data_IF_546369045877
#
_entry.id   IF_546369045877
#
_cell.length_a   1.000
_cell.length_b   1.000
_cell.length_c   1.000
_cell.angle_alpha   90.00
_cell.angle_beta   90.00
_cell.angle_gamma   90.00
#
_symmetry.space_group_name_H-M   'P 1'
#
loop_
_entity.id
_entity.type
_entity.pdbx_description
1 polymer ?
#
# COMPACT_ATOMS: atom_id res chain seq x y z
N UNK A 1 -1.44 -30.80 -3.21
CA UNK A 1 -0.41 -29.74 -2.65
C UNK A 1 0.03 -28.90 -3.96
N UNK A 2 0.09 -28.26 -4.05
CA UNK A 2 0.98 -26.95 -5.54
C UNK A 2 2.13 -26.36 -4.65
N UNK A 3 3.07 -26.76 -5.90
CA UNK A 3 4.80 -26.53 -5.60
C UNK A 3 4.57 -24.64 -5.39
N UNK A 4 4.89 -24.00 -4.56
CA UNK A 4 5.34 -22.67 -4.73
C UNK A 4 6.01 -22.20 -6.05
N UNK A 5 5.81 -21.35 -6.43
CA UNK A 5 6.95 -20.91 -8.00
C UNK A 5 8.09 -20.27 -7.14
N UNK A 6 8.87 -20.25 -8.11
CA UNK A 6 10.56 -19.88 -7.65
C UNK A 6 10.06 -18.71 -8.22
N UNK A 7 9.75 -17.55 -7.71
CA UNK A 7 9.75 -16.29 -7.70
C UNK A 7 11.41 -15.23 -6.96
N UNK A 8 11.62 -14.44 -8.35
CA UNK A 8 12.47 -13.75 -7.35
C UNK A 8 11.91 -12.21 -7.45
N UNK A 9 12.01 -11.87 -5.81
CA UNK A 9 11.29 -10.41 -5.55
C UNK A 9 11.85 -9.21 -5.89
N UNK A 10 12.74 -9.41 -6.33
CA UNK A 10 13.55 -8.21 -7.47
C UNK A 10 12.98 -8.53 -9.23
N UNK A 11 12.06 -7.68 -9.90
CA UNK A 11 11.59 -7.50 -10.58
C UNK A 11 12.87 -7.15 -11.87
N UNK A 12 13.03 -6.16 -11.61
CA UNK A 12 14.04 -5.68 -12.23
C UNK A 12 15.69 -5.14 -11.55
N UNK A 13 16.95 -5.49 -12.28
CA UNK A 13 18.31 -4.93 -11.29
C UNK A 13 18.43 -3.70 -12.07
N UNK A 14 18.65 -2.70 -11.71
CA UNK A 14 19.58 -1.92 -12.17
C UNK A 14 20.95 -1.06 -11.69
N UNK A 15 21.94 -2.19 -11.67
CA UNK A 15 23.10 -1.92 -11.00
C UNK A 15 22.59 -2.22 -9.64
N UNK A 16 22.86 -1.10 -8.69
CA UNK A 16 22.48 -0.65 -7.65
C UNK A 16 20.97 -0.65 -7.56
N UNK A 17 20.34 -0.04 -8.48
CA UNK A 17 18.77 0.20 -7.99
C UNK A 17 18.04 -1.28 -8.14
N UNK A 18 17.45 -1.69 -7.34
CA UNK A 18 16.19 -3.17 -7.16
C UNK A 18 15.28 -2.35 -7.34
N UNK A 19 14.78 -2.89 -8.03
CA UNK A 19 13.15 -2.88 -8.47
C UNK A 19 12.21 -3.85 -7.87
N UNK A 20 11.44 -3.60 -6.59
CA UNK A 20 10.95 -5.14 -6.34
C UNK A 20 9.66 -5.28 -6.80
N UNK A 21 9.23 -6.35 -7.19
CA UNK A 21 7.69 -6.52 -7.39
C UNK A 21 6.48 -6.08 -6.80
N UNK A 22 6.68 -6.24 -5.56
CA UNK A 22 5.98 -4.95 -4.26
C UNK A 22 5.70 -3.78 -4.43
N UNK A 23 6.70 -3.29 -4.79
CA UNK A 23 6.70 -1.62 -4.93
C UNK A 23 6.05 -2.15 -6.67
N UNK A 24 6.09 -2.44 -7.92
CA UNK A 24 5.38 -2.62 -9.26
C UNK A 24 4.07 -2.94 -8.53
N UNK A 25 3.32 -3.82 -7.71
CA UNK A 25 2.34 -4.24 -7.27
C UNK A 25 1.68 -3.01 -6.76
N UNK A 26 2.36 -2.01 -5.75
CA UNK A 26 2.03 -0.82 -5.60
C UNK A 26 1.32 0.61 -6.77
N UNK A 27 2.78 0.57 -7.90
CA UNK A 27 2.40 1.37 -9.20
C UNK A 27 0.96 1.03 -9.64
N UNK A 28 0.67 -0.70 -9.86
CA UNK A 28 -0.34 -1.22 -10.80
C UNK A 28 -1.74 -0.79 -9.54
N UNK A 29 -1.43 -0.88 -8.56
CA UNK A 29 -2.66 -0.62 -7.89
C UNK A 29 -3.03 1.15 -8.01
N UNK A 30 -2.02 1.98 -7.29
CA UNK A 30 -2.20 3.70 -7.76
C UNK A 30 -3.10 3.80 -9.00
N UNK A 31 -2.10 3.41 -10.01
CA UNK A 31 -2.29 3.69 -11.84
C UNK A 31 -3.97 3.01 -12.14
N UNK A 32 -4.05 1.70 -11.29
CA UNK A 32 -5.37 1.24 -11.80
C UNK A 32 -6.62 2.08 -11.29
N UNK A 33 -6.29 2.25 -10.00
CA UNK A 33 -7.01 3.55 -8.46
C UNK A 33 -7.37 4.60 -9.56
N UNK A 34 -6.37 5.56 -10.10
CA UNK A 34 -6.53 6.46 -10.78
C UNK A 34 -6.96 6.31 -11.95
N UNK A 35 -6.62 5.85 -13.18
CA UNK A 35 -8.01 5.32 -14.06
C UNK A 35 -9.16 4.84 -13.69
N UNK A 36 -9.59 4.12 -12.97
CA UNK A 36 -10.65 4.12 -12.20
C UNK A 36 -11.36 5.03 -12.12
N UNK A 37 -11.10 6.42 -11.45
CA UNK A 37 -11.57 7.13 -10.68
C UNK A 37 -11.62 8.32 -11.69
N UNK A 38 -10.92 8.78 -12.56
CA UNK A 38 -10.92 9.25 -14.18
C UNK A 38 -12.30 9.18 -14.64
N UNK A 39 -12.29 7.56 -14.76
CA UNK A 39 -13.57 7.24 -15.78
C UNK A 39 -14.81 8.03 -14.86
N UNK A 40 -14.93 7.87 -13.24
CA UNK A 40 -15.54 8.18 -12.49
C UNK A 40 -16.07 9.66 -12.22
N UNK A 41 -14.83 10.73 -12.75
CA UNK A 41 -14.71 11.71 -12.04
C UNK A 41 -15.99 12.75 -12.52
N UNK A 42 -16.39 12.36 -13.99
CA UNK A 42 -17.16 13.42 -14.66
C UNK A 42 -18.43 13.13 -13.91
N UNK A 43 -18.94 12.01 -13.22
CA UNK A 43 -20.23 11.37 -12.79
C UNK A 43 -20.20 12.01 -11.21
N UNK A 44 -19.23 12.28 -10.70
CA UNK A 44 -18.13 12.57 -8.86
C UNK A 44 -18.38 14.04 -9.24
N UNK A 45 -17.60 14.71 -9.91
CA UNK A 45 -17.83 16.16 -10.09
C UNK A 45 -17.73 16.80 -11.22
N UNK A 46 -18.46 17.13 -12.48
CA UNK A 46 -18.14 17.40 -13.89
C UNK A 46 -16.80 18.75 -13.74
N UNK A 47 -17.10 19.18 -12.34
CA UNK A 47 -15.79 20.74 -12.51
C UNK A 47 -14.66 20.22 -12.69
N UNK A 48 -14.51 19.11 -11.81
CA UNK A 48 -12.90 18.53 -11.33
C UNK A 48 -11.90 17.90 -12.68
N UNK A 49 -11.17 18.56 -12.93
CA UNK A 49 -10.07 18.07 -13.57
C UNK A 49 -9.56 16.16 -13.56
N UNK A 50 -8.81 15.82 -14.43
CA UNK A 50 -7.63 14.75 -14.00
C UNK A 50 -6.46 14.85 -13.15
N UNK A 51 -6.00 16.04 -13.45
CA UNK A 51 -4.96 16.84 -13.02
C UNK A 51 -5.58 17.05 -11.15
N UNK A 52 -6.96 17.34 -11.05
CA UNK A 52 -7.19 17.68 -9.58
C UNK A 52 -7.13 16.57 -8.72
N UNK A 53 -7.65 15.52 -9.63
CA UNK A 53 -7.90 14.06 -8.78
C UNK A 53 -5.99 13.66 -8.88
N UNK A 54 -5.41 13.88 -9.93
CA UNK A 54 -4.13 13.51 -9.45
C UNK A 54 -3.12 13.83 -7.84
N UNK A 55 -3.58 15.60 -7.99
CA UNK A 55 -3.51 16.06 -6.92
C UNK A 55 -4.57 15.19 -5.29
N UNK A 56 -5.31 14.68 -5.96
CA UNK A 56 -5.79 13.76 -4.74
C UNK A 56 -5.09 12.28 -4.20
N UNK A 57 -5.08 11.76 -5.49
CA UNK A 57 -3.86 11.02 -5.28
C UNK A 57 -2.59 10.72 -4.35
N UNK A 58 -2.26 12.01 -5.31
CA UNK A 58 -0.43 12.57 -4.49
C UNK A 58 -0.90 12.55 -2.66
N UNK A 59 -2.00 13.65 -2.19
CA UNK A 59 -2.56 14.23 -1.13
C UNK A 59 -2.37 12.55 -0.35
N UNK A 60 -3.37 11.63 -0.85
CA UNK A 60 -3.48 10.43 0.09
C UNK A 60 -2.27 9.73 0.12
N UNK A 61 -1.36 9.81 -1.01
CA UNK A 61 0.10 8.84 -1.12
C UNK A 61 0.81 9.49 0.06
N UNK A 62 0.65 10.46 0.20
CA UNK A 62 1.81 11.56 1.12
C UNK A 62 0.82 11.10 2.71
N UNK A 63 -0.37 10.83 2.67
CA UNK A 63 -0.88 10.59 3.69
C UNK A 63 -0.62 8.92 4.49
N UNK A 64 -0.17 8.15 3.60
CA UNK A 64 0.27 6.68 3.65
C UNK A 64 1.22 6.86 3.85
N UNK A 65 2.74 8.03 3.49
CA UNK A 65 3.78 7.77 3.80
C UNK A 65 3.78 8.39 5.01
N UNK A 66 3.62 9.23 5.34
CA UNK A 66 4.03 10.40 6.86
C UNK A 66 3.44 9.92 7.81
N UNK A 67 2.00 9.01 7.38
CA UNK A 67 0.98 8.66 8.36
C UNK A 67 1.94 7.18 9.06
N UNK A 68 2.45 6.28 8.03
CA UNK A 68 2.84 5.42 8.22
C UNK A 68 4.18 5.26 8.78
N UNK A 69 4.83 6.46 8.61
CA UNK A 69 6.49 6.50 9.26
C UNK A 69 6.30 6.94 10.53
N UNK A 70 5.47 8.08 10.61
CA UNK A 70 5.31 8.52 12.18
C UNK A 70 4.83 7.31 13.04
N UNK A 71 3.80 7.10 12.05
CA UNK A 71 2.64 5.71 13.59
C UNK A 71 4.20 4.53 13.74
N UNK A 72 5.09 4.55 12.90
CA UNK A 72 6.00 3.39 13.13
C UNK A 72 7.15 4.13 14.41
N UNK A 73 7.35 5.28 13.90
CA UNK A 73 8.39 5.96 14.99
C UNK A 73 7.61 6.46 16.21
N UNK A 74 6.53 6.60 16.04
CA UNK A 74 5.78 6.68 17.89
C UNK A 74 5.59 5.41 18.72
N UNK A 75 4.70 4.63 17.80
CA UNK A 75 4.15 3.61 18.48
C UNK A 75 5.30 2.04 18.44
N UNK A 76 6.32 2.22 18.18
CA UNK A 76 7.13 0.69 17.57
C UNK A 76 8.80 1.41 18.17
N UNK A 77 9.31 2.53 17.66
CA UNK A 77 10.86 2.91 18.11
C UNK A 77 11.49 4.00 18.43
N UNK A 78 10.32 4.63 19.30
CA UNK A 78 10.68 5.92 19.89
C UNK A 78 11.46 6.41 20.18
N UNK A 79 11.92 6.00 21.54
CA UNK A 79 13.76 6.07 21.39
C UNK A 79 14.96 6.43 20.71
N UNK A 80 14.90 5.40 19.65
CA UNK A 80 15.96 5.42 18.82
C UNK A 80 15.41 6.89 17.80
N UNK A 81 14.60 7.08 17.67
CA UNK A 81 14.40 8.33 16.62
C UNK A 81 14.52 9.53 17.76
N UNK A 82 14.13 9.68 18.79
CA UNK A 82 14.77 10.59 19.76
C UNK A 82 16.34 10.54 19.90
N UNK A 83 16.66 9.81 19.56
CA UNK A 83 18.52 9.71 19.87
C UNK A 83 18.87 9.93 18.93
N UNK A 84 18.15 9.98 17.32
CA UNK A 84 19.12 10.50 16.11
C UNK A 84 17.53 10.76 15.16
N UNK A 85 17.28 12.25 15.13
CA UNK A 85 16.10 12.03 14.37
C UNK A 85 16.14 12.23 12.75
N UNK A 86 17.64 12.19 12.16
CA UNK A 86 17.99 12.41 10.81
C UNK A 86 16.85 10.69 10.59
N UNK A 87 16.73 9.71 11.13
CA UNK A 87 16.41 8.43 10.60
C UNK A 87 15.09 8.74 10.40
N UNK A 88 14.25 9.88 10.59
CA UNK A 88 13.00 9.73 10.25
C UNK A 88 12.80 9.66 8.25
N UNK A 89 14.08 10.16 7.68
CA UNK A 89 14.39 10.36 6.21
C UNK A 89 14.54 9.16 5.67
N UNK A 90 15.13 8.41 6.17
CA UNK A 90 15.53 6.89 5.63
C UNK A 90 14.28 6.14 5.57
N UNK A 91 13.63 6.12 4.87
CA UNK A 91 12.51 5.59 4.64
C UNK A 91 13.29 4.22 4.09
N UNK A 92 14.00 4.68 3.37
CA UNK A 92 14.76 2.69 2.86
C UNK A 92 15.15 1.60 3.90
N UNK A 93 15.02 2.05 4.74
CA UNK A 93 15.33 0.99 5.72
C UNK A 93 14.30 0.47 6.56
N UNK A 94 12.93 0.32 5.93
CA UNK A 94 11.90 -0.17 5.99
C UNK A 94 11.78 0.84 7.32
N UNK A 95 10.46 0.62 8.29
CA UNK A 95 9.93 0.59 9.54
C UNK A 95 8.56 1.64 8.65
N UNK A 96 7.59 1.09 8.62
CA UNK A 96 6.03 1.66 8.19
C UNK A 96 5.31 0.84 9.14
N UNK A 97 4.40 1.79 9.88
CA UNK A 97 2.87 1.31 10.51
C UNK A 97 1.95 1.50 9.56
N UNK A 98 1.02 0.18 9.35
CA UNK A 98 -0.61 0.22 8.86
C UNK A 98 -0.95 1.27 9.27
N UNK A 99 -1.35 1.09 10.55
CA UNK A 99 -2.45 1.82 11.52
C UNK A 99 -2.16 3.49 11.05
N UNK A 100 -0.39 4.15 10.84
CA UNK A 100 -0.28 5.02 11.08
C UNK A 100 -0.58 5.60 9.48
N UNK A 101 -0.45 4.96 8.32
CA UNK A 101 -0.76 5.09 7.20
C UNK A 101 -2.25 5.29 7.00
N UNK A 102 -3.10 4.36 7.34
CA UNK A 102 -4.54 4.46 7.37
C UNK A 102 -4.96 5.47 8.01
N UNK A 103 -4.24 6.24 9.30
CA UNK A 103 -4.80 7.53 10.04
C UNK A 103 -4.56 8.74 9.23
N UNK A 104 -3.44 8.75 8.57
CA UNK A 104 -2.86 9.29 7.63
C UNK A 104 -3.63 9.63 6.52
N UNK A 105 -4.17 8.75 5.43
CA UNK A 105 -4.75 8.82 4.62
C UNK A 105 -6.03 9.43 5.27
N UNK A 106 -7.12 9.27 6.42
CA UNK A 106 -7.88 9.68 6.84
C UNK A 106 -7.92 11.63 6.80
N UNK A 107 -6.76 12.06 7.58
CA UNK A 107 -6.68 13.41 7.54
C UNK A 107 -6.72 13.91 6.49
N UNK A 108 -5.37 13.21 5.53
CA UNK A 108 -5.20 13.85 4.17
C UNK A 108 -6.30 14.02 3.45
N UNK A 109 -7.30 12.84 3.35
CA UNK A 109 -8.83 12.88 2.52
C UNK A 109 -9.84 13.73 3.02
N UNK A 110 -9.93 14.42 4.32
CA UNK A 110 -10.57 14.93 5.27
C UNK A 110 -10.15 16.57 4.53
N UNK A 111 -8.58 16.89 5.15
CA UNK A 111 -7.89 18.17 4.69
C UNK A 111 -8.27 18.45 3.31
N UNK A 112 -7.92 17.47 2.40
CA UNK A 112 -8.24 17.73 1.02
C UNK A 112 -9.71 17.91 0.44
N UNK A 113 -10.84 16.86 0.94
CA UNK A 113 -12.07 17.91 0.93
C UNK A 113 -12.23 18.68 1.54
N UNK A 114 -11.94 19.83 2.70
CA UNK A 114 -12.21 20.79 3.00
C UNK A 114 -11.68 21.90 2.34
N UNK A 115 -10.48 21.93 1.35
CA UNK A 115 -9.86 23.10 0.68
C UNK A 115 -10.47 22.88 -0.47
N UNK A 116 -11.12 21.50 -1.06
CA UNK A 116 -11.95 21.43 -2.18
C UNK A 116 -13.57 21.43 -2.45
N UNK A 117 -14.16 22.13 -1.15
CA UNK A 117 -15.26 21.92 -1.31
C UNK A 117 -16.39 21.24 -1.14
N UNK A 118 -15.76 20.03 -0.55
CA UNK A 118 -16.24 18.51 -0.64
C UNK A 118 -16.36 17.82 1.10
N UNK A 119 -16.92 17.50 1.42
CA UNK A 119 -17.18 16.83 2.85
C UNK A 119 -16.37 15.56 3.05
N UNK A 120 -15.75 14.97 3.79
CA UNK A 120 -15.23 14.18 4.45
C UNK A 120 -15.81 12.56 3.43
N UNK A 121 -17.18 12.12 3.93
CA UNK A 121 -17.85 11.39 3.52
C UNK A 121 -18.25 11.34 1.30
N UNK A 122 -17.97 12.89 0.60
CA UNK A 122 -18.20 12.74 -0.35
C UNK A 122 -16.73 12.35 -1.25
N UNK A 123 -15.76 11.95 -0.61
CA UNK A 123 -14.80 11.64 -1.24
C UNK A 123 -14.28 10.37 -0.76
N UNK A 124 -14.46 9.73 0.76
CA UNK A 124 -15.13 8.46 0.66
C UNK A 124 -15.53 7.70 0.05
N UNK A 125 -16.94 8.01 -0.40
CA UNK A 125 -17.70 7.49 -1.21
C UNK A 125 -16.98 7.40 -2.91
N UNK A 126 -16.53 8.34 -3.20
CA UNK A 126 -15.80 8.23 -4.09
C UNK A 126 -14.44 7.43 -4.63
N UNK A 127 -14.28 7.56 -2.99
CA UNK A 127 -12.06 6.53 -3.25
C UNK A 127 -12.89 5.34 -2.65
N UNK A 128 -14.01 4.90 -1.84
CA UNK A 128 -13.81 3.56 -1.71
C UNK A 128 -14.03 2.27 -2.65
N UNK A 129 -14.58 2.06 -4.04
CA UNK A 129 -14.62 1.27 -5.05
C UNK A 129 -13.42 1.12 -5.73
N UNK A 130 -12.46 2.06 -5.32
CA UNK A 130 -11.22 1.72 -6.03
C UNK A 130 -10.23 1.34 -4.78
N UNK A 131 -10.43 1.30 -3.61
CA UNK A 131 -9.39 0.44 -2.35
C UNK A 131 -9.16 -1.04 -2.44
N UNK A 132 -10.51 -1.76 -3.02
CA UNK A 132 -9.88 -3.00 -3.25
C UNK A 132 -9.32 -3.21 -4.09
N UNK A 133 -8.68 -2.52 -5.43
CA UNK A 133 -7.69 -2.27 -6.63
C UNK A 133 -6.50 -2.81 -6.00
N UNK A 134 -6.29 -1.67 -4.66
CA UNK A 134 -5.16 -1.56 -4.37
C UNK A 134 -4.68 -2.55 -3.41
N UNK A 135 -5.98 -3.57 -2.32
CA UNK A 135 -5.59 -4.29 -1.62
C UNK A 135 -5.39 -5.67 -2.20
N UNK A 136 -5.70 -5.91 -3.40
CA UNK A 136 -5.71 -6.45 -4.22
C UNK A 136 -4.02 -7.07 -5.12
N UNK A 137 -3.56 -6.31 -5.44
CA UNK A 137 -2.43 -5.38 -5.80
C UNK A 137 -1.61 -6.27 -4.43
N UNK A 138 -1.57 -5.47 -3.30
CA UNK A 138 -0.67 -5.55 -2.45
C UNK A 138 -0.69 -7.32 -2.13
N UNK A 139 -1.99 -7.91 -2.01
CA UNK A 139 -2.06 -9.00 -1.54
C UNK A 139 -1.87 -9.92 -2.47
N UNK A 140 -1.45 -10.12 -3.70
CA UNK A 140 -0.83 -10.15 -4.81
C UNK A 140 1.04 -9.94 -4.76
N UNK A 141 1.80 -8.75 -4.11
CA UNK A 141 2.86 -8.83 -4.09
C UNK A 141 3.07 -9.48 -2.77
N UNK A 142 2.31 -10.16 -1.46
CA UNK A 142 2.90 -10.77 -0.14
C UNK A 142 2.93 -11.96 -1.30
N UNK A 143 2.05 -12.37 -1.76
CA UNK A 143 2.17 -14.02 -2.55
C UNK A 143 3.62 -14.04 -2.87
N UNK A 144 3.95 -12.99 -4.40
CA UNK A 144 5.48 -12.63 -4.28
C UNK A 144 6.49 -13.09 -3.71
N UNK A 145 6.38 -12.44 -2.50
CA UNK A 145 7.00 -12.19 -1.99
C UNK A 145 7.09 -13.46 -0.48
N UNK A 146 6.19 -14.50 -0.94
CA UNK A 146 5.82 -15.37 -0.30
C UNK A 146 5.97 -14.86 1.90
N UNK A 147 5.17 -14.24 1.74
CA UNK A 147 4.54 -13.53 3.39
C UNK A 147 3.19 -13.53 3.19
N UNK A 148 2.34 -13.47 4.33
CA UNK A 148 1.50 -13.35 4.76
C UNK A 148 0.36 -14.54 4.59
N UNK A 149 1.44 -16.04 4.42
CA UNK A 149 0.24 -17.50 4.16
C UNK A 149 -0.48 -17.59 5.55
N UNK A 150 -1.05 -18.11 4.86
CA UNK A 150 -2.60 -18.69 6.01
C UNK A 150 -2.33 -19.61 6.58
N UNK A 151 -3.20 -20.34 6.92
CA UNK A 151 -3.47 -21.24 8.21
C UNK A 151 -3.01 -22.69 7.63
N UNK A 152 -2.28 -23.76 8.14
CA UNK A 152 -1.64 -24.93 8.09
C UNK A 152 -2.92 -25.48 7.56
N UNK A 153 -3.06 -26.17 6.34
CA UNK A 153 -4.56 -27.36 5.60
C UNK A 153 -3.82 -27.94 4.59
N UNK A 154 -4.49 -29.24 4.61
CA UNK A 154 -4.38 -30.50 3.54
C UNK A 154 -5.32 -30.20 2.61
N UNK A 155 -5.84 -28.94 2.06
CA UNK A 155 -6.44 -28.93 0.98
C UNK A 155 -5.69 -29.07 -0.49
N UNK A 156 -5.82 -29.29 -1.40
CA UNK A 156 -5.22 -29.80 -2.78
C UNK A 156 -4.56 -28.85 -3.19
N UNK A 157 -5.01 -27.53 -3.26
CA UNK A 157 -4.05 -26.17 -3.34
C UNK A 157 -2.85 -25.74 -2.04
N UNK A 158 -3.19 -26.36 -1.19
CA UNK A 158 -1.76 -25.92 -0.39
C UNK A 158 -0.92 -25.84 -0.79
N UNK A 159 0.15 -24.73 -0.21
CA UNK A 159 1.32 -24.44 -0.94
C UNK A 159 2.49 -24.89 0.46
N UNK A 160 3.62 -24.94 0.22
CA UNK A 160 4.61 -24.07 1.57
C UNK A 160 5.64 -23.38 0.70
N UNK A 161 5.55 -22.59 1.89
CA UNK A 161 6.24 -21.59 1.26
C UNK A 161 7.78 -21.18 1.60
N UNK A 162 8.67 -20.84 1.00
CA UNK A 162 9.82 -20.73 1.32
C UNK A 162 10.30 -20.06 2.68
N UNK A 163 9.82 -19.22 2.76
CA UNK A 163 9.81 -18.28 4.27
C UNK A 163 8.73 -18.52 5.26
N UNK A 164 8.45 -19.82 5.41
CA UNK A 164 7.83 -20.37 6.38
C UNK A 164 8.62 -21.23 7.25
N UNK A 165 8.95 -20.33 8.81
CA UNK A 165 10.17 -21.47 9.27
C UNK A 165 9.65 -22.85 9.96
N UNK A 166 8.17 -23.07 9.79
CA UNK A 166 7.64 -24.23 10.09
C UNK A 166 7.76 -25.69 8.86
N UNK A 167 7.55 -24.84 7.70
CA UNK A 167 8.10 -25.59 6.48
C UNK A 167 6.52 -26.65 6.45
N UNK A 168 5.47 -25.61 6.74
CA UNK A 168 3.76 -26.00 6.75
C UNK A 168 2.85 -25.97 5.63
N UNK A 169 2.14 -26.80 4.65
CA UNK A 169 1.34 -26.96 4.28
C UNK A 169 0.04 -25.80 4.59
N UNK A 170 0.66 -24.61 3.89
CA UNK A 170 -0.45 -23.39 4.22
C UNK A 170 -1.54 -23.08 3.09
N UNK A 171 -2.44 -22.52 3.54
CA UNK A 171 -3.43 -21.46 1.97
C UNK A 171 -2.52 -20.31 1.50
N UNK A 172 -2.12 -20.10 0.54
CA UNK A 172 -1.79 -19.13 -0.06
C UNK A 172 -2.47 -17.87 -0.04
#
# INVERSE_FOLDING_TARGET
MLPYPQIDPVAVAIGPLQIHWYGLMYLVGIGSAWYLASRRLNRFDPTWTKEKLSDMIFWVAMGVIVGGRLGYVLFYDLPNYIANPLLIFEVWKGGMAFHGGFIGVMIATYWFGKRNGKSFFQLMDFIAPMVPIGLGAGRIGNFINAELWGKPTDLPWAMVFPTDPAQLPRHP
#
